data_IF_387054236903
#
_entry.id   IF_387054236903
#
_cell.length_a   1.000
_cell.length_b   1.000
_cell.length_c   1.000
_cell.angle_alpha   90.00
_cell.angle_beta   90.00
_cell.angle_gamma   90.00
#
_symmetry.space_group_name_H-M   'P 1'
#
loop_
_entity.id
_entity.type
_entity.pdbx_description
1 polymer ?
#
# COMPACT_ATOMS: atom_id res chain seq x y z
N UNK A 1 -10.52 -23.20 10.76
CA UNK A 1 -9.96 -21.51 10.59
C UNK A 1 -10.41 -21.24 9.26
N UNK A 2 -10.65 -20.19 8.89
CA UNK A 2 -11.15 -19.54 7.15
C UNK A 2 -9.56 -19.15 6.61
N UNK A 3 -9.10 -19.92 5.37
CA UNK A 3 -7.68 -19.24 5.15
C UNK A 3 -7.91 -18.36 4.26
N UNK A 4 -7.99 -16.75 4.94
CA UNK A 4 -8.01 -15.46 4.85
C UNK A 4 -7.22 -14.63 3.39
N UNK A 5 -6.25 -15.76 2.92
CA UNK A 5 -5.49 -16.09 1.98
C UNK A 5 -5.63 -16.48 0.52
N UNK A 6 -6.88 -16.85 0.80
CA UNK A 6 -7.90 -17.66 -0.23
C UNK A 6 -8.87 -16.18 -1.15
N UNK A 7 -9.43 -15.23 -0.08
CA UNK A 7 -10.04 -14.41 -0.36
C UNK A 7 -9.63 -13.04 -1.02
N UNK A 8 -10.32 -13.16 -2.76
CA UNK A 8 -10.15 -11.96 -3.68
C UNK A 8 -10.01 -10.86 -2.67
N UNK A 9 -10.44 -10.20 -1.92
CA UNK A 9 -10.16 -9.11 -0.67
C UNK A 9 -8.82 -8.75 -0.78
N UNK A 10 -8.15 -10.11 -0.40
CA UNK A 10 -6.81 -9.78 0.29
C UNK A 10 -5.74 -9.94 -0.80
N UNK A 11 -6.10 -10.48 -2.37
CA UNK A 11 -5.19 -10.60 -2.97
C UNK A 11 -5.60 -9.04 -3.36
N UNK A 12 -6.55 -8.49 -3.43
CA UNK A 12 -6.68 -6.87 -4.32
C UNK A 12 -6.06 -5.80 -3.04
N UNK A 13 -6.09 -6.47 -2.07
CA UNK A 13 -5.18 -5.27 -0.50
C UNK A 13 -4.18 -5.40 -0.90
N UNK A 14 -3.29 -6.58 -1.70
CA UNK A 14 -2.03 -6.77 -1.26
C UNK A 14 -1.20 -6.10 -3.20
N UNK A 15 -2.30 -5.95 -3.91
CA UNK A 15 -2.53 -5.53 -5.14
C UNK A 15 -2.38 -3.63 -4.98
N UNK A 16 -3.25 -3.35 -4.31
CA UNK A 16 -3.36 -2.11 -3.82
C UNK A 16 -2.17 -1.33 -3.16
N UNK A 17 -1.38 -2.08 -2.41
CA UNK A 17 -0.38 -1.94 -1.36
C UNK A 17 1.15 -1.72 -2.72
N UNK A 18 0.93 -2.36 -3.15
CA UNK A 18 1.87 -2.19 -4.51
C UNK A 18 1.75 -1.14 -4.90
N UNK A 19 1.04 -0.82 -5.62
CA UNK A 19 0.48 0.32 -6.72
C UNK A 19 0.79 1.79 -5.68
N UNK A 20 0.31 1.44 -4.89
CA UNK A 20 1.08 2.95 -3.78
C UNK A 20 2.16 2.73 -3.48
N UNK A 21 3.03 1.94 -3.39
CA UNK A 21 4.17 2.21 -3.42
C UNK A 21 4.70 2.16 -4.73
N UNK A 22 4.40 1.94 -5.56
CA UNK A 22 4.85 2.20 -6.86
C UNK A 22 4.35 3.91 -7.28
N UNK A 23 3.48 3.98 -7.02
CA UNK A 23 3.17 5.61 -7.11
C UNK A 23 3.97 6.73 -6.69
N UNK A 24 4.05 5.94 -5.04
CA UNK A 24 4.82 6.48 -3.90
C UNK A 24 6.18 6.97 -4.34
N UNK A 25 7.04 6.11 -5.35
CA UNK A 25 8.57 6.02 -5.77
C UNK A 25 8.59 7.47 -6.47
N UNK A 26 7.57 8.04 -7.25
CA UNK A 26 7.55 9.01 -8.55
C UNK A 26 7.32 10.36 -7.46
N UNK A 27 7.41 10.60 -6.29
CA UNK A 27 7.39 11.76 -5.08
C UNK A 27 8.42 12.16 -5.42
N UNK A 28 8.63 13.22 -5.12
CA UNK A 28 9.99 14.47 -4.94
C UNK A 28 10.56 13.68 -3.35
N UNK A 29 11.15 14.17 -3.16
CA UNK A 29 12.41 13.41 -2.25
C UNK A 29 12.10 13.82 -0.82
N UNK A 30 11.10 15.41 -0.94
CA UNK A 30 10.68 16.18 0.04
C UNK A 30 9.89 15.82 1.00
N UNK A 31 8.90 14.30 -0.11
CA UNK A 31 7.84 14.45 0.46
C UNK A 31 8.01 12.96 1.10
N UNK A 32 8.67 12.65 1.33
CA UNK A 32 9.02 10.79 1.81
C UNK A 32 8.57 10.79 3.07
N UNK A 33 9.01 12.29 3.89
CA UNK A 33 7.92 11.82 4.85
C UNK A 33 6.90 12.51 5.04
N UNK A 34 6.02 13.41 4.39
CA UNK A 34 4.49 13.80 4.56
C UNK A 34 3.63 12.91 3.94
N UNK A 35 3.67 13.03 2.65
CA UNK A 35 2.14 11.78 1.58
C UNK A 35 2.54 10.72 1.51
N UNK A 36 4.11 10.52 1.59
CA UNK A 36 4.76 9.11 0.95
C UNK A 36 4.13 8.49 1.95
N UNK A 37 4.85 8.81 3.56
CA UNK A 37 4.81 7.79 4.69
C UNK A 37 3.14 7.99 5.21
N UNK A 38 2.51 9.01 4.99
CA UNK A 38 1.23 8.61 5.42
C UNK A 38 0.35 7.70 4.42
N UNK A 39 0.64 7.65 3.39
CA UNK A 39 -0.10 6.84 2.05
C UNK A 39 0.20 5.20 2.33
N UNK A 40 1.58 5.06 2.75
CA UNK A 40 1.80 3.72 2.84
C UNK A 40 1.35 3.38 4.24
N UNK A 41 1.32 3.77 5.53
CA UNK A 41 0.60 3.66 6.26
C UNK A 41 -0.49 3.15 6.28
N UNK A 42 -1.40 4.01 5.60
CA UNK A 42 -2.90 3.71 5.61
C UNK A 42 -3.43 2.73 4.42
N UNK A 43 -2.47 2.01 4.20
CA UNK A 43 -2.73 0.33 3.30
C UNK A 43 -2.15 -1.05 3.54
N UNK A 44 -1.29 -0.48 4.85
CA UNK A 44 -0.43 -1.72 5.37
C UNK A 44 -1.45 -1.84 6.71
N UNK A 45 -2.35 -0.85 7.44
CA UNK A 45 -3.10 -1.04 8.35
C UNK A 45 -4.17 -1.50 8.35
#
# INVERSE_FOLDING_TARGET
MLDFKNMDVWKKCRELAKDIYLITQTFPKEETFGLTLQMRRSVYQ
#
